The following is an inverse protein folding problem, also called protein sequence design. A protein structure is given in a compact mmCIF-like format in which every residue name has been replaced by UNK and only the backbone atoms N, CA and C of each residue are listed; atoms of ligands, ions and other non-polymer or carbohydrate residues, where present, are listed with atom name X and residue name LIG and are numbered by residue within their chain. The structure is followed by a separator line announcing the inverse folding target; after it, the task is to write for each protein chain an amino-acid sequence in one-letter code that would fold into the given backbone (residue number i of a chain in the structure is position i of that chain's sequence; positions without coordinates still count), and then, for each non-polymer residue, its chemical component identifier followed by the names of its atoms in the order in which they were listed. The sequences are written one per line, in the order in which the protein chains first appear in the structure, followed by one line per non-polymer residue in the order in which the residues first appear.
data_IF_397273085264
#
_entry.id   IF_397273085264
#
_cell.length_a   1.000
_cell.length_b   1.000
_cell.length_c   1.000
_cell.angle_alpha   90.00
_cell.angle_beta   90.00
_cell.angle_gamma   90.00
#
_symmetry.space_group_name_H-M   'P 1'
#
loop_
_entity.id
_entity.type
_entity.pdbx_description
1 polymer ?
#
# COMPACT_ATOMS: atom_id res chain seq x y z
N UNK A 1 15.04 -28.15 14.49
CA UNK A 1 14.40 -26.96 15.24
C UNK A 1 13.33 -26.80 14.29
N UNK A 2 12.15 -26.68 14.66
CA UNK A 2 10.61 -26.41 13.63
C UNK A 2 10.70 -24.47 13.42
N UNK A 3 11.39 -24.19 12.17
CA UNK A 3 11.32 -22.88 12.06
C UNK A 3 9.67 -22.68 11.90
N UNK A 4 9.47 -21.43 12.72
CA UNK A 4 8.13 -20.72 12.67
C UNK A 4 8.40 -19.07 11.36
N UNK A 5 7.28 -19.79 10.82
CA UNK A 5 7.04 -18.78 9.42
C UNK A 5 5.98 -18.04 9.86
N UNK A 6 5.72 -16.75 9.98
CA UNK A 6 4.46 -15.77 10.71
C UNK A 6 3.45 -16.03 9.30
N UNK A 7 3.74 -16.40 8.10
CA UNK A 7 2.97 -16.45 6.89
C UNK A 7 2.19 -17.73 6.84
N UNK A 8 3.11 -18.49 7.30
CA UNK A 8 2.47 -20.01 7.28
C UNK A 8 1.45 -20.04 8.21
N UNK A 9 1.66 -19.62 9.52
CA UNK A 9 0.83 -19.47 10.38
C UNK A 9 -0.46 -18.56 10.41
N UNK A 10 -0.34 -17.06 9.82
CA UNK A 10 -1.15 -16.43 9.17
C UNK A 10 -2.43 -17.44 8.54
N UNK A 11 -1.66 -17.81 7.49
CA UNK A 11 -3.10 -18.99 6.57
C UNK A 11 -3.53 -20.01 6.50
N UNK A 12 -2.75 -20.73 7.90
CA UNK A 12 -3.11 -21.96 8.36
C UNK A 12 -4.43 -21.57 9.83
N UNK A 13 -4.16 -20.19 10.24
CA UNK A 13 -5.65 -19.69 10.93
C UNK A 13 -6.70 -19.31 10.19
N UNK A 14 -6.81 -18.66 8.78
CA UNK A 14 -7.21 -18.34 8.09
C UNK A 14 -7.07 -16.82 8.39
N UNK A 15 -5.85 -16.25 8.67
CA UNK A 15 -6.55 -14.39 8.93
C UNK A 15 -6.77 -13.78 7.88
N UNK A 16 -8.48 -13.10 8.34
CA UNK A 16 -8.79 -12.17 7.53
C UNK A 16 -7.64 -10.86 7.26
N UNK A 17 -7.24 -10.57 5.99
CA UNK A 17 -6.36 -9.77 5.62
C UNK A 17 -6.54 -8.21 5.79
N UNK A 18 -7.52 -8.17 5.26
CA UNK A 18 -8.25 -6.84 5.45
C UNK A 18 -8.03 -5.66 6.66
N UNK A 19 -8.26 -4.52 6.46
CA UNK A 19 -8.18 -3.26 7.13
C UNK A 19 -6.30 -3.66 7.85
N UNK A 20 -5.84 -3.78 6.90
CA UNK A 20 -4.05 -3.80 7.24
C UNK A 20 -3.19 -3.15 6.68
N UNK A 21 -3.51 -2.74 5.33
CA UNK A 21 -3.08 -1.24 4.69
C UNK A 21 -3.13 -0.27 5.76
N UNK A 22 -1.32 0.45 5.42
CA UNK A 22 -1.64 1.85 6.15
C UNK A 22 -1.37 3.29 5.38
N UNK A 23 -2.08 4.13 6.21
CA UNK A 23 -2.56 4.75 5.54
C UNK A 23 -1.69 6.43 5.45
N UNK A 24 -0.48 6.36 4.64
CA UNK A 24 0.39 7.59 4.90
C UNK A 24 -0.20 8.93 3.81
N UNK A 25 0.27 9.70 4.66
CA UNK A 25 0.24 10.99 3.62
C UNK A 25 1.11 10.86 2.53
N UNK A 26 2.18 10.64 2.29
CA UNK A 26 3.39 10.81 1.51
C UNK A 26 4.18 9.01 1.70
N UNK A 27 4.74 8.58 0.48
CA UNK A 27 5.54 7.73 0.12
C UNK A 27 6.67 8.26 -0.07
N UNK A 28 7.78 7.88 -0.05
CA UNK A 28 9.17 8.05 -0.18
C UNK A 28 9.67 7.13 -0.63
N UNK A 29 10.28 6.57 -1.99
CA UNK A 29 10.75 5.41 -2.29
C UNK A 29 11.89 6.00 -3.32
N UNK A 30 13.18 5.82 -2.54
CA UNK A 30 14.63 6.02 -2.77
C UNK A 30 15.21 4.61 -3.25
N UNK A 31 15.28 4.66 -4.55
CA UNK A 31 16.52 3.75 -5.13
C UNK A 31 18.01 3.14 -4.53
N UNK A 32 18.11 2.62 -3.76
CA UNK A 32 18.89 1.92 -3.17
C UNK A 32 19.47 0.62 -3.66
N UNK A 33 20.61 0.51 -3.67
CA UNK A 33 20.95 -1.10 -4.21
C UNK A 33 20.82 -2.13 -3.08
N UNK A 34 20.51 -3.81 -3.72
CA UNK A 34 20.66 -4.33 -2.39
C UNK A 34 22.49 -4.99 -1.88
N UNK A 35 22.27 -5.97 -0.76
CA UNK A 35 21.44 -6.05 0.34
C UNK A 35 21.37 -5.24 1.36
N UNK A 36 19.72 -4.96 2.07
CA UNK A 36 19.68 -4.09 3.22
C UNK A 36 19.76 -4.73 4.21
N UNK A 37 20.05 -4.18 5.59
CA UNK A 37 20.23 -4.32 6.67
C UNK A 37 18.63 -4.46 7.36
N UNK A 38 18.35 -5.02 8.58
CA UNK A 38 17.00 -5.05 9.19
C UNK A 38 16.65 -3.94 9.59
N UNK A 39 17.14 -2.59 9.94
CA UNK A 39 16.97 -1.45 9.63
C UNK A 39 17.49 -1.06 8.21
N UNK A 40 16.46 -1.09 7.60
CA UNK A 40 16.70 -0.53 6.03
C UNK A 40 17.58 0.60 5.76
N UNK A 41 17.40 2.06 6.40
CA UNK A 41 17.99 3.06 6.70
C UNK A 41 19.58 3.09 7.13
N UNK A 42 20.17 1.98 7.37
CA UNK A 42 21.09 1.97 8.35
C UNK A 42 22.04 1.03 7.05
N UNK A 43 21.67 0.66 6.07
CA UNK A 43 22.37 -0.10 5.23
C UNK A 43 23.33 1.15 4.41
N UNK A 44 24.23 -0.10 4.06
CA UNK A 44 25.98 0.50 3.60
C UNK A 44 25.60 1.89 2.86
N UNK A 45 24.82 1.83 1.02
CA UNK A 45 24.66 2.84 1.13
C UNK A 45 23.71 4.14 0.94
N UNK A 46 22.85 3.98 2.03
CA UNK A 46 22.36 4.95 2.32
C UNK A 46 23.00 5.85 3.45
N UNK A 47 23.35 7.35 2.51
CA UNK A 47 24.02 8.16 2.96
C UNK A 47 23.67 8.69 4.42
N UNK A 48 24.36 9.41 5.51
CA UNK A 48 23.75 9.72 6.52
C UNK A 48 23.43 10.95 6.66
N UNK A 49 23.19 11.80 5.44
CA UNK A 49 22.44 13.04 5.59
C UNK A 49 20.77 12.51 5.39
N UNK A 50 20.54 11.32 4.54
CA UNK A 50 19.31 10.67 4.48
C UNK A 50 19.21 10.01 5.66
N UNK A 51 20.01 9.27 6.41
CA UNK A 51 19.28 8.88 7.66
C UNK A 51 19.31 9.73 8.88
N UNK A 52 19.38 10.91 8.66
CA UNK A 52 19.22 11.92 9.42
C UNK A 52 17.99 12.45 9.41
N UNK A 53 17.40 12.76 7.83
CA UNK A 53 16.42 12.75 7.33
C UNK A 53 14.83 12.29 7.96
N UNK A 54 15.42 10.75 7.98
CA UNK A 54 14.21 9.70 8.09
C UNK A 54 14.52 10.02 9.48
N UNK A 55 15.24 9.86 10.32
CA UNK A 55 14.83 9.95 11.89
C UNK A 55 14.12 11.47 12.19
N UNK A 56 14.36 12.62 11.59
CA UNK A 56 13.64 13.75 11.74
C UNK A 56 12.45 13.71 11.67
N UNK A 57 11.57 13.53 10.28
CA UNK A 57 10.30 13.14 10.07
C UNK A 57 9.87 12.16 10.78
N UNK A 58 10.10 11.00 11.71
CA UNK A 58 9.97 9.93 12.17
C UNK A 58 9.70 11.12 14.12
N UNK A 59 10.76 11.83 14.13
CA UNK A 59 10.50 12.15 15.31
C UNK A 59 9.60 13.06 15.33
N UNK A 60 9.54 13.86 14.03
CA UNK A 60 7.89 14.90 13.91
C UNK A 60 6.67 14.13 13.87
N UNK A 61 6.68 13.01 14.22
CA UNK A 61 5.78 11.78 13.82
C UNK A 61 5.11 12.36 12.35
N UNK A 62 5.77 12.50 11.51
CA UNK A 62 4.77 13.13 10.02
C UNK A 62 4.74 11.86 9.36
N UNK A 63 3.37 11.47 8.56
CA UNK A 63 2.68 10.86 8.18
C UNK A 63 3.10 10.30 6.97
N UNK A 64 5.03 10.33 6.84
CA UNK A 64 5.71 10.00 5.83
C UNK A 64 6.14 8.56 5.81
N UNK A 65 5.58 7.69 4.48
CA UNK A 65 6.85 6.46 4.55
C UNK A 65 8.31 6.51 3.53
N UNK A 66 9.02 6.43 3.97
CA UNK A 66 10.29 5.79 3.27
C UNK A 66 10.25 4.16 3.58
N UNK A 67 11.11 4.14 2.15
CA UNK A 67 11.10 2.58 1.61
C UNK A 67 12.78 2.88 0.72
N UNK A 68 12.90 1.76 0.90
CA UNK A 68 13.85 1.76 -0.12
C UNK A 68 13.61 0.87 -1.52
N UNK A 69 13.84 0.85 -2.58
CA UNK A 69 13.61 0.13 -4.08
C UNK A 69 14.61 -0.10 -4.79
N UNK A 70 14.78 -1.23 -5.10
CA UNK A 70 15.53 -1.89 -6.00
C UNK A 70 14.79 -2.73 -7.42
N UNK A 71 15.21 -2.46 -8.24
CA UNK A 71 15.36 -3.98 -9.35
C UNK A 71 16.77 -4.33 -10.11
N UNK A 72 16.72 -4.66 -11.40
CA UNK A 72 17.35 -5.55 -11.78
C UNK A 72 18.46 -4.55 -12.63
N UNK A 73 17.85 -3.50 -12.68
CA UNK A 73 18.96 -2.33 -13.20
C UNK A 73 19.54 -1.54 -12.32
N UNK A 74 19.40 -1.57 -10.48
CA UNK A 74 19.72 -0.50 -9.78
C UNK A 74 21.13 -0.58 -9.70
N UNK A 75 21.76 -0.94 -10.39
CA UNK A 75 23.34 -1.17 -10.22
C UNK A 75 24.40 -1.22 -11.67
N UNK A 76 23.13 -0.43 -12.46
CA UNK A 76 23.61 -0.52 -14.18
C UNK A 76 23.22 0.85 -14.32
N UNK A 77 22.91 1.77 -13.86
CA UNK A 77 22.63 2.94 -13.87
C UNK A 77 23.46 4.21 -13.43
N UNK A 78 23.73 5.41 -13.73
CA UNK A 78 24.40 6.44 -13.33
C UNK A 78 23.84 7.15 -12.77
N UNK A 79 22.39 6.76 -12.29
CA UNK A 79 21.39 8.09 -11.37
C UNK A 79 20.85 6.92 -10.28
N UNK A 80 20.13 7.87 -9.23
CA UNK A 80 19.17 7.37 -8.22
C UNK A 80 18.09 7.67 -8.63
N UNK A 81 17.28 6.56 -8.85
CA UNK A 81 15.58 7.32 -8.61
C UNK A 81 15.47 7.80 -7.68
N UNK A 82 14.30 8.74 -7.37
CA UNK A 82 13.60 9.36 -6.40
C UNK A 82 12.05 9.19 -6.62
N UNK A 83 11.41 8.46 -6.42
CA UNK A 83 9.57 8.48 -6.28
C UNK A 83 8.96 9.18 -4.85
N UNK A 84 7.97 10.11 -5.35
CA UNK A 84 7.41 10.56 -4.12
C UNK A 84 5.74 10.36 -4.57
N UNK A 85 4.96 10.08 -3.68
CA UNK A 85 3.64 10.30 -3.95
C UNK A 85 2.89 11.10 -2.85
N UNK A 86 2.58 11.86 -3.38
CA UNK A 86 1.65 12.63 -2.05
C UNK A 86 0.05 12.32 -2.08
N UNK A 87 -0.13 12.00 -0.98
CA UNK A 87 -1.85 12.01 -0.81
C UNK A 87 -2.84 13.17 -1.69
N UNK A 88 -3.86 12.92 -2.54
CA UNK A 88 -4.58 14.44 -2.88
C UNK A 88 -6.04 14.18 -1.99
N UNK A 89 -5.87 15.50 -1.81
CA UNK A 89 -6.61 16.15 -0.60
C UNK A 89 -8.84 15.89 -1.29
N UNK A 90 -9.29 15.38 -0.93
CA UNK A 90 -10.90 15.28 -1.09
C UNK A 90 -11.02 13.94 -1.71
N UNK A 91 -11.99 13.74 -2.50
CA UNK A 91 -11.93 12.64 -3.52
C UNK A 91 -10.84 12.52 -4.15
N UNK A 92 -10.34 10.84 -4.23
CA UNK A 92 -9.33 10.96 -5.04
C UNK A 92 -9.05 9.60 -5.15
N UNK A 93 -8.58 9.20 -6.50
CA UNK A 93 -8.27 7.87 -6.72
C UNK A 93 -7.07 7.51 -6.45
N UNK A 94 -6.15 7.76 -5.72
CA UNK A 94 -4.64 7.63 -5.39
C UNK A 94 -3.89 8.91 -4.75
N UNK A 95 -2.66 8.27 -5.00
CA UNK A 95 -1.83 9.72 -4.89
C UNK A 95 -1.16 10.55 -5.61
N UNK A 96 -0.72 11.65 -5.96
CA UNK A 96 -0.13 12.33 -6.89
C UNK A 96 1.33 11.58 -6.85
N UNK A 97 1.99 11.17 -8.28
CA UNK A 97 3.31 11.03 -8.59
C UNK A 97 4.41 12.00 -8.58
N UNK A 98 5.38 11.85 -8.46
CA UNK A 98 6.37 12.73 -8.54
C UNK A 98 7.88 11.41 -9.09
N UNK A 99 8.74 12.00 -9.89
CA UNK A 99 9.64 11.14 -10.23
C UNK A 99 10.94 11.96 -10.69
N UNK A 100 11.91 11.38 -10.12
CA UNK A 100 12.92 12.22 -9.87
C UNK A 100 14.67 11.01 -10.50
N UNK A 101 15.37 11.61 -11.52
CA UNK A 101 16.36 11.59 -11.66
C UNK A 101 17.69 12.30 -11.14
N UNK A 102 17.92 11.57 -9.95
CA UNK A 102 19.35 12.23 -9.19
C UNK A 102 20.44 11.77 -9.53
N UNK A 103 22.17 12.61 -10.11
CA UNK A 103 23.31 11.82 -10.16
C UNK A 103 23.39 10.97 -8.73
N UNK A 104 23.22 11.55 -7.56
CA UNK A 104 23.34 10.22 -6.46
C UNK A 104 22.52 10.29 -5.75
N UNK A 105 22.55 9.55 -4.94
CA UNK A 105 22.02 9.07 -3.66
C UNK A 105 21.89 10.52 -2.48
N UNK A 106 23.04 10.65 -2.51
CA UNK A 106 23.17 12.47 -1.29
C UNK A 106 22.28 13.42 -1.84
N UNK A 107 21.82 13.56 -2.69
CA UNK A 107 21.06 14.57 -3.27
C UNK A 107 19.49 14.44 -2.79
N UNK A 108 19.23 13.12 -2.53
CA UNK A 108 17.60 12.83 -1.88
C UNK A 108 17.35 13.83 -0.92
N UNK A 109 18.09 13.52 0.11
CA UNK A 109 17.45 14.31 1.35
C UNK A 109 16.90 15.91 0.33
N UNK A 110 17.96 16.51 0.26
CA UNK A 110 17.69 17.84 -0.24
C UNK A 110 16.44 18.00 -0.67
N UNK A 111 16.60 17.02 -2.02
CA UNK A 111 15.03 17.16 -3.03
C UNK A 111 13.61 16.73 -1.77
N UNK A 112 13.77 15.90 -0.76
CA UNK A 112 13.10 15.13 -0.19
C UNK A 112 12.22 16.54 1.05
N UNK A 113 13.66 17.39 1.47
CA UNK A 113 12.91 18.35 2.16
C UNK A 113 12.20 19.63 1.40
N UNK A 114 12.81 19.87 0.06
CA UNK A 114 11.71 20.93 -0.59
C UNK A 114 10.48 20.43 -0.70
N UNK A 115 9.80 19.22 -1.10
CA UNK A 115 9.08 18.75 -1.85
C UNK A 115 8.32 18.47 -0.32
N UNK A 116 8.87 18.14 0.70
CA UNK A 116 7.41 18.63 1.72
C UNK A 116 7.21 19.74 2.01
N UNK A 117 8.01 21.07 2.05
CA UNK A 117 7.96 22.48 2.04
C UNK A 117 6.82 23.23 1.04
N UNK A 118 6.53 21.98 -0.35
CA UNK A 118 5.42 22.31 -1.13
C UNK A 118 6.29 22.89 -2.58
N UNK A 119 7.58 22.93 -2.35
CA UNK A 119 8.58 23.49 -3.24
C UNK A 119 8.97 21.98 -4.53
N UNK A 120 8.60 22.18 -5.55
CA UNK A 120 8.55 20.87 -6.64
C UNK A 120 10.00 21.51 -7.48
N UNK A 121 11.36 21.18 -7.27
CA UNK A 121 12.32 21.35 -7.64
C UNK A 121 12.14 21.18 -8.91
N UNK A 122 13.37 21.09 -10.39
CA UNK A 122 13.15 21.63 -11.68
C UNK A 122 13.51 20.34 -12.19
N UNK A 123 13.83 19.00 -11.56
CA UNK A 123 14.32 17.53 -11.60
C UNK A 123 13.48 16.62 -12.03
N UNK A 124 11.99 17.27 -11.70
CA UNK A 124 11.22 16.32 -11.97
C UNK A 124 10.71 15.98 -13.69
N UNK A 125 10.78 14.62 -13.54
CA UNK A 125 10.99 13.85 -14.53
C UNK A 125 9.39 13.51 -16.08
N UNK A 126 8.76 14.25 -16.58
CA UNK A 126 7.63 13.18 -17.50
C UNK A 126 8.14 11.89 -17.56
N UNK A 127 7.29 10.91 -17.25
CA UNK A 127 7.02 9.74 -18.07
C UNK A 127 5.97 8.74 -18.09
N UNK A 128 6.34 8.13 -18.98
CA UNK A 128 5.15 7.07 -19.07
C UNK A 128 4.82 6.19 -18.44
N UNK A 129 5.74 6.03 -17.44
CA UNK A 129 5.14 4.45 -16.53
C UNK A 129 3.82 5.42 -15.17
N UNK A 130 2.82 4.77 -15.77
CA UNK A 130 1.85 4.86 -14.97
C UNK A 130 1.33 4.71 -13.85
N UNK A 131 2.10 3.11 -13.06
CA UNK A 131 1.99 2.55 -12.31
C UNK A 131 3.30 1.86 -11.84
N UNK A 132 3.68 1.82 -10.51
CA UNK A 132 4.81 1.25 -9.54
C UNK A 132 4.34 -0.03 -8.83
N UNK A 133 4.63 -0.98 -9.24
CA UNK A 133 3.86 -1.95 -8.06
C UNK A 133 5.38 -2.80 -7.20
N UNK A 134 5.10 -2.17 -6.18
CA UNK A 134 6.22 -2.80 -5.02
C UNK A 134 6.04 -4.05 -3.93
N UNK A 135 6.66 -4.92 -4.59
CA UNK A 135 7.06 -6.16 -3.77
C UNK A 135 8.21 -6.21 -2.64
N UNK A 136 7.48 -6.55 -1.47
CA UNK A 136 8.67 -6.90 -0.35
C UNK A 136 9.39 -7.77 -0.16
N UNK A 137 10.74 -7.52 -0.48
CA UNK A 137 11.80 -8.54 -0.67
C UNK A 137 12.65 -8.66 0.64
N UNK A 138 12.14 -7.66 1.83
CA UNK A 138 12.86 -7.58 2.92
C UNK A 138 13.17 -8.39 4.23
N UNK A 139 14.26 -9.18 3.41
CA UNK A 139 14.29 -10.66 4.14
C UNK A 139 15.21 -10.65 5.95
N UNK A 140 16.31 -9.85 5.57
CA UNK A 140 16.96 -9.23 6.71
C UNK A 140 16.13 -8.64 8.04
N UNK A 141 15.04 -8.19 7.23
CA UNK A 141 13.39 -7.47 8.23
C UNK A 141 12.49 -8.91 8.64
N UNK A 142 12.02 -9.83 8.10
CA UNK A 142 11.68 -10.89 7.86
C UNK A 142 11.55 -12.18 7.34
N UNK A 143 11.84 -12.89 7.42
CA UNK A 143 12.09 -14.28 6.53
C UNK A 143 11.31 -14.63 5.67
N UNK A 144 9.75 -14.40 5.94
CA UNK A 144 8.27 -14.76 4.87
C UNK A 144 8.76 -13.84 3.89
N UNK A 145 9.32 -12.54 4.10
CA UNK A 145 9.56 -11.47 3.09
C UNK A 145 10.77 -11.92 2.03
N UNK A 146 11.27 -12.36 2.47
CA UNK A 146 12.46 -13.34 1.59
C UNK A 146 12.13 -14.27 0.68
N UNK A 147 11.23 -15.62 2.00
CA UNK A 147 10.45 -17.02 1.48
C UNK A 147 10.17 -16.62 -0.06
N UNK A 148 8.91 -15.62 0.33
CA UNK A 148 7.50 -15.56 -0.38
C UNK A 148 7.69 -14.24 -1.38
N UNK A 149 8.30 -13.45 -0.93
CA UNK A 149 8.04 -12.25 -1.63
C UNK A 149 9.39 -11.79 -3.24
N UNK A 150 10.44 -12.85 -2.68
CA UNK A 150 11.75 -12.63 -3.64
C UNK A 150 11.68 -13.80 -5.00
N UNK A 151 10.55 -15.17 -5.06
CA UNK A 151 10.23 -15.30 -5.92
C UNK A 151 8.88 -15.13 -6.88
N UNK A 152 7.99 -14.17 -5.92
CA UNK A 152 6.60 -13.83 -6.34
C UNK A 152 7.86 -12.25 -6.99
N UNK A 153 8.07 -11.65 -6.80
CA UNK A 153 8.64 -10.52 -7.58
C UNK A 153 9.26 -10.65 -8.99
N UNK A 154 9.91 -12.18 -9.35
CA UNK A 154 10.36 -12.86 -10.74
C UNK A 154 8.94 -13.25 -11.25
N UNK A 155 7.90 -13.94 -10.88
CA UNK A 155 6.85 -14.32 -11.40
C UNK A 155 6.35 -13.21 -11.83
N UNK A 156 6.15 -11.90 -11.04
CA UNK A 156 5.25 -10.64 -11.08
C UNK A 156 5.86 -9.90 -11.79
N UNK A 157 7.11 -9.85 -12.48
CA UNK A 157 8.31 -9.39 -13.56
C UNK A 157 7.31 -9.81 -14.74
N UNK A 158 7.66 -11.36 -14.67
CA UNK A 158 7.45 -12.02 -16.04
C UNK A 158 6.02 -12.28 -16.91
N UNK A 159 5.25 -11.73 -15.32
CA UNK A 159 3.84 -11.66 -15.52
C UNK A 159 3.68 -10.19 -16.48
N UNK A 160 4.03 -8.74 -16.15
CA UNK A 160 4.10 -7.92 -16.47
C UNK A 160 4.76 -8.14 -17.74
N UNK A 161 5.77 -8.23 -18.13
CA UNK A 161 6.23 -8.62 -19.03
C UNK A 161 5.48 -9.05 -20.45
N UNK A 162 5.06 -10.54 -20.07
CA UNK A 162 3.81 -11.38 -21.20
C UNK A 162 2.97 -10.35 -21.25
N UNK A 163 2.23 -9.58 -20.18
CA UNK A 163 0.59 -8.79 -20.72
C UNK A 163 1.42 -7.72 -21.45
N UNK A 164 2.83 -7.45 -21.74
CA UNK A 164 3.04 -6.17 -22.58
C UNK A 164 2.97 -4.91 -21.79
N UNK A 165 2.46 -4.76 -20.34
CA UNK A 165 2.69 -3.65 -19.65
C UNK A 165 3.56 -3.11 -19.60
N UNK A 166 4.17 -2.05 -20.35
CA UNK A 166 5.45 -1.18 -20.78
C UNK A 166 4.74 -0.08 -19.76
N UNK A 167 3.71 0.46 -19.57
CA UNK A 167 3.40 1.38 -18.34
C UNK A 167 3.90 0.63 -17.08
N UNK A 168 3.70 -0.65 -16.63
CA UNK A 168 3.86 -0.71 -15.06
C UNK A 168 5.35 -1.42 -14.97
N UNK A 169 5.90 -0.48 -13.84
CA UNK A 169 7.65 -0.72 -13.54
C UNK A 169 6.97 -1.60 -12.07
N UNK A 170 8.03 -2.43 -11.84
CA UNK A 170 8.00 -3.03 -10.80
C UNK A 170 9.25 -3.33 -9.82
N UNK A 171 9.39 -3.23 -8.47
CA UNK A 171 10.42 -2.51 -7.70
C UNK A 171 10.23 -3.98 -6.70
N UNK A 172 11.52 -4.54 -6.20
CA UNK A 172 11.74 -4.78 -4.65
C UNK A 172 12.06 -3.79 -3.89
N UNK A 173 11.28 -3.80 -2.71
CA UNK A 173 11.16 -2.70 -2.16
C UNK A 173 11.48 -3.48 -0.34
N UNK A 174 11.97 -2.69 0.52
CA UNK A 174 12.32 -2.86 2.20
C UNK A 174 10.83 -3.23 2.36
N UNK A 175 10.99 -2.95 3.49
CA UNK A 175 9.57 -3.91 4.65
C UNK A 175 8.49 -2.60 4.36
N UNK A 176 7.34 -2.67 4.47
CA UNK A 176 6.05 -1.54 4.46
C UNK A 176 4.85 -2.49 5.07
N UNK A 177 5.18 -3.04 6.13
CA UNK A 177 4.17 -3.98 6.84
C UNK A 177 3.54 -5.41 6.22
N UNK A 178 2.80 -6.40 6.80
CA UNK A 178 2.04 -7.27 6.67
C UNK A 178 2.56 -8.47 6.39
N UNK A 179 4.05 -8.71 6.25
CA UNK A 179 5.02 -9.56 6.15
C UNK A 179 4.33 -11.09 6.35
N UNK A 180 3.23 -11.10 7.08
CA UNK A 180 2.42 -12.46 8.11
C UNK A 180 1.64 -12.66 6.48
N UNK A 181 1.22 -11.98 6.17
CA UNK A 181 0.80 -12.05 4.54
C UNK A 181 1.32 -12.06 3.21
N UNK A 182 2.47 -12.53 3.16
CA UNK A 182 3.32 -12.61 2.23
C UNK A 182 3.18 -13.37 1.16
N UNK A 183 3.55 -13.62 -0.01
CA UNK A 183 4.16 -12.22 -0.75
C UNK A 183 3.08 -11.15 -0.60
N UNK A 184 3.70 -9.57 -0.57
CA UNK A 184 2.72 -8.83 -0.13
C UNK A 184 3.01 -7.64 -1.36
N UNK A 185 2.52 -6.90 -1.83
CA UNK A 185 2.65 -5.82 -2.39
C UNK A 185 2.10 -4.45 -2.25
N UNK A 186 2.02 -3.30 -3.07
CA UNK A 186 1.62 -2.06 -3.23
C UNK A 186 1.56 -1.63 -4.45
N UNK A 187 0.82 -1.81 -4.75
CA UNK A 187 0.38 -0.53 -6.64
C UNK A 187 -0.43 0.62 -6.09
N UNK A 188 1.43 1.59 -6.96
CA UNK A 188 1.37 2.38 -6.55
C UNK A 188 0.96 3.42 -8.05
N UNK A 189 0.11 4.87 -8.71
CA UNK A 189 -0.37 5.59 -7.46
C UNK A 189 -1.47 5.21 -6.56
N UNK A 190 -2.15 4.33 -6.96
CA UNK A 190 -3.54 4.16 -6.34
C UNK A 190 -3.09 4.18 -4.70
N UNK A 191 -2.17 3.12 -4.23
CA UNK A 191 -1.91 2.75 -2.92
C UNK A 191 -2.81 1.44 -2.56
N UNK A 192 -2.93 0.86 -3.10
CA UNK A 192 -3.62 -0.15 -2.78
C UNK A 192 -2.58 -1.32 -2.62
N UNK A 193 -3.14 -1.99 -1.35
CA UNK A 193 -2.34 -3.34 -0.58
C UNK A 193 -2.59 -4.48 -0.63
N UNK A 194 -1.69 -5.23 -0.72
CA UNK A 194 -2.69 -6.77 -1.34
C UNK A 194 -1.22 -7.41 -0.82
N UNK A 195 -1.73 -8.94 -0.51
CA UNK A 195 -0.86 -9.78 0.41
C UNK A 195 -1.72 -11.09 -0.34
N UNK A 196 -0.74 -12.08 0.24
CA UNK A 196 -1.30 -13.84 0.01
C UNK A 196 -1.01 -13.84 -1.85
N UNK A 197 -0.62 -13.14 -2.38
CA UNK A 197 -0.52 -13.04 -3.84
C UNK A 197 -0.19 -14.30 -4.68
N UNK A 198 -1.23 -14.45 -5.70
CA UNK A 198 -0.22 -15.52 -6.68
C UNK A 198 -0.10 -14.87 -7.82
N UNK A 199 -0.01 -15.50 -8.70
CA UNK A 199 0.34 -15.08 -10.44
C UNK A 199 -1.12 -14.57 -11.27
N UNK A 200 -2.23 -15.53 -10.78
CA UNK A 200 -2.74 -15.46 -12.02
C UNK A 200 -4.36 -14.56 -10.53
N UNK A 201 -3.72 -14.04 -9.59
CA UNK A 201 -4.41 -12.86 -8.93
C UNK A 201 -3.93 -11.77 -9.51
N UNK A 202 -2.48 -11.77 -8.99
CA UNK A 202 -1.64 -10.41 -9.75
C UNK A 202 -2.62 -10.21 -11.20
N UNK A 203 -2.68 -11.12 -12.34
CA UNK A 203 -3.00 -11.22 -13.43
C UNK A 203 -4.00 -10.30 -13.18
N UNK A 204 -5.26 -10.68 -12.74
CA UNK A 204 -6.37 -9.99 -12.72
C UNK A 204 -6.40 -8.57 -11.87
N UNK A 205 -5.38 -8.71 -11.48
CA UNK A 205 -5.53 -6.73 -10.65
C UNK A 205 -4.49 -6.00 -11.64
N UNK A 206 -4.00 -6.33 -12.30
CA UNK A 206 -3.03 -6.00 -13.63
C UNK A 206 -4.06 -5.47 -14.36
N UNK A 207 -4.87 -6.29 -14.74
CA UNK A 207 -5.82 -6.33 -16.06
C UNK A 207 -7.16 -5.77 -15.58
N UNK A 208 -7.42 -5.61 -14.45
CA UNK A 208 -8.48 -5.13 -14.12
C UNK A 208 -9.82 -5.88 -14.60
N UNK A 209 -9.61 -7.58 -14.62
CA UNK A 209 -10.49 -8.54 -15.06
C UNK A 209 -10.56 -9.61 -14.36
N UNK A 210 -11.75 -10.77 -14.58
CA UNK A 210 -12.21 -11.46 -13.65
C UNK A 210 -12.51 -11.54 -12.70
N UNK A 211 -12.92 -13.03 -11.73
CA UNK A 211 -13.83 -12.53 -10.70
C UNK A 211 -13.30 -11.42 -9.60
N UNK A 212 -13.70 -10.56 -9.38
CA UNK A 212 -14.12 -9.55 -8.42
C UNK A 212 -14.34 -10.01 -6.81
N UNK A 213 -14.81 -11.41 -6.33
CA UNK A 213 -15.21 -11.96 -4.98
C UNK A 213 -13.79 -12.47 -4.51
N UNK A 214 -12.62 -12.72 -5.61
CA UNK A 214 -11.40 -13.53 -5.40
C UNK A 214 -10.70 -12.39 -4.90
N UNK A 215 -10.74 -11.29 -5.03
CA UNK A 215 -10.18 -10.22 -4.13
C UNK A 215 -10.64 -10.37 -2.58
N UNK A 216 -11.24 -10.67 -1.96
CA UNK A 216 -11.50 -10.82 -0.80
C UNK A 216 -10.80 -11.63 0.03
N UNK A 217 -9.82 -12.63 -0.30
CA UNK A 217 -8.41 -13.24 0.04
C UNK A 217 -7.44 -12.18 -0.15
N UNK A 218 -7.25 -11.10 -0.90
CA UNK A 218 -5.56 -10.62 -1.07
C UNK A 218 -5.52 -9.37 -1.17
N UNK A 219 -6.94 -8.41 -1.00
CA UNK A 219 -6.94 -6.98 -1.01
C UNK A 219 -6.55 -6.70 0.79
N UNK A 220 -5.50 -5.89 0.93
CA UNK A 220 -5.32 -6.03 2.27
C UNK A 220 -6.33 -3.94 2.68
N UNK A 221 -6.65 -3.25 1.63
CA UNK A 221 -6.97 -2.28 2.10
C UNK A 221 -5.94 -0.98 0.98
N UNK A 222 -6.88 0.08 1.01
CA UNK A 222 -6.84 1.35 0.23
C UNK A 222 -5.71 2.63 1.20
N UNK A 223 -4.83 2.71 1.11
CA UNK A 223 -4.03 3.45 1.80
C UNK A 223 -4.29 4.80 1.60
N UNK A 224 -5.29 5.63 1.07
CA UNK A 224 -5.60 6.83 1.06
C UNK A 224 -6.80 7.19 2.13
N UNK A 225 -7.14 6.04 2.82
CA UNK A 225 -8.26 5.60 3.46
C UNK A 225 -7.90 5.40 4.78
N UNK A 226 -8.57 5.48 5.90
CA UNK A 226 -8.21 5.08 7.32
C UNK A 226 -8.52 3.59 7.77
N UNK A 227 -7.85 3.05 8.51
CA UNK A 227 -7.77 1.35 8.41
C UNK A 227 -9.23 0.72 8.63
N UNK A 228 -9.62 1.33 9.51
CA UNK A 228 -11.34 1.04 10.16
C UNK A 228 -12.04 1.04 8.99
N UNK A 229 -12.08 2.14 7.89
CA UNK A 229 -12.85 2.46 7.15
C UNK A 229 -12.63 1.60 6.05
N UNK A 230 -11.45 0.84 5.67
CA UNK A 230 -10.94 -0.03 4.49
C UNK A 230 -12.10 -1.07 4.54
N UNK A 231 -12.60 -1.95 5.42
CA UNK A 231 -13.85 -2.95 5.24
C UNK A 231 -14.90 -2.95 4.59
N UNK A 232 -15.24 -1.27 5.13
CA UNK A 232 -16.03 -0.68 4.05
C UNK A 232 -16.15 -0.51 2.84
N UNK A 233 -14.69 0.19 2.43
CA UNK A 233 -14.44 0.45 1.00
C UNK A 233 -14.27 -1.40 0.23
N UNK A 234 -14.08 -2.26 0.80
CA UNK A 234 -13.56 -3.53 0.15
C UNK A 234 -15.58 -4.23 0.56
N UNK A 235 -16.15 -3.85 0.84
CA UNK A 235 -17.49 -4.15 0.84
C UNK A 235 -18.57 -3.37 -0.96
N UNK A 236 -18.17 -2.19 -0.47
CA UNK A 236 -18.37 -1.61 -1.93
C UNK A 236 -17.22 -1.89 -3.31
N UNK A 237 -16.18 -1.71 -3.59
CA UNK A 237 -15.23 -2.51 -4.30
C UNK A 237 -16.05 -4.00 -4.75
N UNK A 238 -16.70 -4.81 -3.87
CA UNK A 238 -16.94 -6.36 -4.14
C UNK A 238 -18.21 -6.11 -5.14
N UNK A 239 -19.10 -5.08 -4.24
CA UNK A 239 -20.36 -4.69 -4.93
C UNK A 239 -20.20 -4.28 -6.42
N UNK A 240 -19.31 -3.01 -6.69
CA UNK A 240 -19.38 -2.13 -7.36
C UNK A 240 -18.52 -2.77 -8.89
N UNK A 241 -17.60 -4.21 -8.32
CA UNK A 241 -16.70 -4.35 -9.43
C UNK A 241 -15.18 -3.67 -9.50
N UNK A 242 -14.93 -4.17 -10.73
CA UNK A 242 -13.73 -3.18 -11.38
C UNK A 242 -13.94 -2.01 -11.66
N UNK A 243 -14.71 -1.35 -11.61
CA UNK A 243 -15.45 -0.03 -12.44
C UNK A 243 -15.36 0.80 -11.13
N UNK A 244 -14.98 0.21 -9.76
CA UNK A 244 -14.73 1.12 -8.65
C UNK A 244 -13.01 1.48 -8.37
N UNK A 245 -12.52 0.83 -9.49
CA UNK A 245 -10.80 0.97 -9.44
C UNK A 245 -10.80 2.53 -10.24
N UNK A 246 -11.46 2.97 -11.07
CA UNK A 246 -11.70 4.44 -11.42
C UNK A 246 -12.44 5.59 -10.76
N UNK A 247 -12.90 5.27 -9.26
CA UNK A 247 -13.93 6.02 -8.93
C UNK A 247 -13.26 6.81 -7.80
N UNK A 248 -13.19 8.09 -7.56
CA UNK A 248 -12.74 9.27 -6.95
C UNK A 248 -13.33 8.63 -5.61
N UNK A 249 -12.16 8.79 -4.21
CA UNK A 249 -13.11 8.39 -3.03
C UNK A 249 -12.43 9.20 -1.88
N UNK A 250 -12.92 9.04 -0.60
CA UNK A 250 -13.06 10.31 0.14
C UNK A 250 -13.11 9.17 1.55
N UNK A 251 -12.78 9.03 2.70
CA UNK A 251 -13.80 8.27 3.74
C UNK A 251 -13.16 8.94 5.24
N UNK A 252 -14.10 8.41 6.01
CA UNK A 252 -13.46 9.10 7.43
C UNK A 252 -14.87 8.40 8.44
N UNK A 253 -13.82 8.58 9.58
CA UNK A 253 -14.94 7.85 10.83
C UNK A 253 -15.58 8.66 11.64
N UNK A 254 -16.95 9.00 11.80
CA UNK A 254 -17.76 9.83 12.11
C UNK A 254 -17.88 9.59 13.59
N UNK A 255 -18.03 8.56 14.22
CA UNK A 255 -17.92 8.74 15.37
C UNK A 255 -17.26 6.96 15.59
N UNK A 256 -16.86 7.17 17.28
CA UNK A 256 -16.14 5.84 17.38
C UNK A 256 -16.35 5.19 18.91
N UNK A 257 -16.67 4.06 19.53
CA UNK A 257 -17.52 4.12 21.02
C UNK A 257 -16.10 4.34 21.85
N UNK A 258 -15.88 4.47 23.38
CA UNK A 258 -15.15 4.83 23.71
C UNK A 258 -14.10 3.23 24.18
N UNK A 259 -14.75 2.14 24.00
CA UNK A 259 -14.16 0.54 23.92
C UNK A 259 -14.14 0.17 22.53
N UNK A 260 -14.04 1.06 21.91
CA UNK A 260 -13.99 0.78 20.49
C UNK A 260 -14.55 -0.40 19.82
N UNK A 261 -15.76 -0.77 20.38
CA UNK A 261 -16.25 -2.04 19.89
C UNK A 261 -17.05 -1.32 18.55
N UNK A 262 -17.43 -0.11 18.27
CA UNK A 262 -18.08 0.25 17.18
C UNK A 262 -18.09 1.29 17.00
N UNK A 263 -17.56 1.46 15.69
CA UNK A 263 -16.83 2.40 14.30
C UNK A 263 -18.32 2.74 13.52
N UNK A 264 -18.68 4.21 13.48
CA UNK A 264 -19.17 4.90 12.36
C UNK A 264 -18.88 5.43 11.44
N UNK A 265 -18.42 4.80 10.48
CA UNK A 265 -17.61 5.05 8.73
C UNK A 265 -18.23 5.79 8.19
N UNK A 266 -17.89 6.92 7.19
CA UNK A 266 -18.44 7.13 6.01
C UNK A 266 -17.49 6.79 5.12
N UNK A 267 -18.34 7.03 3.56
CA UNK A 267 -17.43 6.81 2.63
C UNK A 267 -18.20 7.51 1.33
N UNK A 268 -17.60 8.43 1.36
CA UNK A 268 -18.35 9.08 -0.13
C UNK A 268 -17.28 8.99 -1.36
N UNK A 269 -17.67 8.87 -3.12
CA UNK A 269 -17.45 8.21 -4.15
C UNK A 269 -17.87 9.28 -5.10
N UNK A 270 -17.14 9.46 -6.36
CA UNK A 270 -17.40 9.94 -7.34
C UNK A 270 -17.46 9.35 -8.33
N UNK A 271 -18.42 8.82 -8.97
CA UNK A 271 -18.11 7.96 -10.82
C UNK A 271 -17.42 8.62 -11.69
N UNK A 272 -16.96 8.22 -13.07
CA UNK A 272 -16.44 8.61 -14.05
C UNK A 272 -17.72 9.57 -14.82
N UNK A 273 -19.05 9.45 -14.32
CA UNK A 273 -19.89 9.88 -15.12
C UNK A 273 -20.67 11.11 -14.05
N UNK A 274 -19.69 11.35 -13.23
CA UNK A 274 -19.83 12.34 -12.24
C UNK A 274 -20.83 12.21 -10.94
N UNK A 275 -21.58 11.20 -10.94
CA UNK A 275 -22.23 11.07 -10.10
C UNK A 275 -21.69 10.41 -8.64
N UNK A 276 -21.96 11.65 -7.29
CA UNK A 276 -21.87 11.53 -6.31
C UNK A 276 -22.46 10.69 -5.62
N UNK A 277 -22.12 9.86 -4.49
CA UNK A 277 -22.69 8.51 -3.55
C UNK A 277 -22.01 8.87 -2.28
N UNK A 278 -22.74 8.41 -1.56
CA UNK A 278 -22.25 8.83 0.28
C UNK A 278 -22.54 7.43 0.78
N UNK A 279 -22.13 6.44 1.32
CA UNK A 279 -22.46 5.39 2.43
C UNK A 279 -22.20 5.43 3.40
N UNK A 280 -23.03 5.68 4.64
CA UNK A 280 -22.24 4.42 5.58
C UNK A 280 -22.49 3.55 6.15
N UNK A 281 -21.91 3.38 7.23
CA UNK A 281 -21.66 1.64 7.55
C UNK A 281 -21.54 1.24 9.36
N UNK A 282 -22.24 0.80 9.87
CA UNK A 282 -21.77 0.47 11.33
C UNK A 282 -20.86 -0.89 11.18
N UNK A 283 -19.97 -0.59 11.50
CA UNK A 283 -18.60 -1.49 11.90
C UNK A 283 -18.30 -1.69 13.47
N UNK A 284 -18.71 -3.54 13.66
CA UNK A 284 -18.91 -3.59 15.09
C UNK A 284 -17.13 -4.92 15.31
N UNK A 285 -16.58 -4.69 16.29
CA UNK A 285 -15.52 -5.84 16.08
C UNK A 285 -16.01 -7.04 16.24
N UNK A 286 -15.03 -7.84 15.16
CA UNK A 286 -15.75 -9.52 15.15
C UNK A 286 -14.76 -10.56 16.05
N UNK A 287 -15.26 -10.43 17.61
CA UNK A 287 -14.54 -11.38 18.01
C UNK A 287 -14.13 -12.59 17.89
N UNK A 288 -14.80 -12.99 16.66
CA UNK A 288 -14.19 -14.11 16.04
C UNK A 288 -13.11 -14.46 14.95
N UNK A 289 -13.19 -13.54 14.47
CA UNK A 289 -12.03 -13.04 13.48
C UNK A 289 -11.41 -12.13 13.98
N UNK A 290 -10.89 -12.02 15.18
CA UNK A 290 -9.82 -11.37 15.94
C UNK A 290 -8.90 -12.31 16.49
N UNK A 291 -7.80 -12.13 16.37
CA UNK A 291 -6.82 -13.35 16.79
C UNK A 291 -5.77 -12.77 17.50
N UNK A 292 -5.19 -14.00 18.01
CA UNK A 292 -3.80 -13.80 18.89
C UNK A 292 -2.79 -14.25 18.63
N UNK A 293 -1.60 -13.93 17.55
CA UNK A 293 -1.28 -14.87 16.79
C UNK A 293 0.66 -13.62 16.94
N UNK A 294 1.09 -14.62 17.12
CA UNK A 294 3.17 -14.03 16.34
C UNK A 294 2.61 -13.24 15.62
N UNK A 295 3.47 -12.06 15.24
CA UNK A 295 3.00 -11.05 14.23
C UNK A 295 4.01 -11.25 13.15
N UNK A 296 5.09 -11.38 13.41
CA UNK A 296 6.61 -11.76 13.08
C UNK A 296 7.32 -13.11 13.35
N UNK A 297 8.18 -13.51 11.96
CA UNK A 297 8.56 -14.85 12.20
C UNK A 297 9.62 -14.89 13.68
N UNK A 298 10.45 -13.52 13.84
CA UNK A 298 11.23 -13.67 15.09
C UNK A 298 10.16 -12.92 16.53
N UNK A 299 8.88 -13.30 16.26
CA UNK A 299 8.42 -12.50 17.27
C UNK A 299 8.42 -13.50 18.86
N UNK A 300 8.61 -13.01 20.00
CA UNK A 300 8.90 -13.49 21.49
C UNK A 300 7.21 -14.33 22.13
N UNK A 301 6.28 -13.13 21.80
CA UNK A 301 4.83 -12.89 22.07
C UNK A 301 3.76 -12.75 20.85
N UNK A 302 2.84 -13.16 21.35
CA UNK A 302 1.77 -13.26 20.42
C UNK A 302 0.85 -11.56 20.57
N UNK A 303 0.33 -10.83 19.57
CA UNK A 303 -0.26 -9.78 19.43
C UNK A 303 -1.65 -9.87 19.52
N UNK A 304 -2.64 -9.55 19.52
CA UNK A 304 -3.76 -9.54 19.08
C UNK A 304 -4.14 -8.44 18.22
N UNK A 305 -4.67 -9.38 17.13
CA UNK A 305 -4.89 -8.19 15.70
C UNK A 305 -6.53 -7.97 16.00
N UNK A 306 -7.26 -7.19 16.13
CA UNK A 306 -8.13 -6.69 15.90
C UNK A 306 -9.44 -6.81 14.91
N UNK A 307 -10.41 -7.23 14.27
CA UNK A 307 -11.19 -7.29 13.52
C UNK A 307 -12.09 -6.56 13.46
N UNK A 308 -12.89 -5.64 12.42
CA UNK A 308 -14.16 -5.37 12.37
C UNK A 308 -14.81 -6.24 11.24
N UNK A 309 -16.01 -5.89 11.53
CA UNK A 309 -17.40 -6.47 10.30
C UNK A 309 -18.29 -5.58 10.37
N UNK A 310 -19.09 -5.56 9.07
CA UNK A 310 -19.94 -4.43 8.31
C UNK A 310 -21.07 -5.60 9.28
N UNK A 311 -21.48 -4.38 10.32
CA UNK A 311 -22.76 -4.63 10.72
C UNK A 311 -23.61 -3.91 10.09
N UNK A 312 -24.25 -3.32 9.70
CA UNK A 312 -25.18 -2.46 8.66
C UNK A 312 -24.70 -1.22 7.27
N UNK A 313 -24.78 -1.28 6.30
CA UNK A 313 -24.20 -0.36 5.60
C UNK A 313 -25.72 -0.12 4.76
N UNK A 314 -25.07 1.59 4.58
CA UNK A 314 -26.43 2.22 3.80
C UNK A 314 -26.30 2.90 3.03
N UNK A 315 -26.75 3.68 1.74
CA UNK A 315 -26.54 4.63 1.15
C UNK A 315 -27.70 5.56 1.65
N UNK A 316 -26.75 6.89 1.78
CA UNK A 316 -27.39 8.41 2.50
C UNK A 316 -27.62 9.04 1.91
N UNK A 317 -27.06 9.27 0.74
CA UNK A 317 -27.48 10.31 -0.44
C UNK A 317 -26.56 10.20 -2.10
N UNK A 318 -27.87 10.13 -3.06
CA UNK A 318 -26.76 9.80 -4.05
C UNK A 318 -27.50 11.38 -4.95
N UNK A 319 -26.48 11.67 -6.07
CA UNK A 319 -26.71 12.74 -6.42
C UNK A 319 -25.71 12.78 -8.08
N UNK A 320 -27.01 12.89 -8.81
CA UNK A 320 -26.77 12.72 -10.56
C UNK A 320 -26.01 14.59 -10.85
N UNK A 321 -25.27 14.19 -12.13
CA UNK A 321 -25.46 15.32 -12.39
C UNK A 321 -26.27 16.20 -13.03
N UNK A 322 -26.86 17.62 -12.90
CA UNK A 322 -27.72 17.74 -13.73
C UNK A 322 -27.24 18.63 -15.41
N UNK A 323 -26.98 17.68 -16.29
CA UNK A 323 -27.41 18.26 -17.54
C UNK A 323 -27.77 19.24 -17.94
N UNK A 324 -26.91 20.53 -17.87
CA UNK A 324 -27.38 21.74 -18.40
C UNK A 324 -27.52 21.72 -19.83
N UNK A 325 -28.62 21.55 -20.49
CA UNK A 325 -29.54 21.29 -21.56
C UNK A 325 -29.22 22.69 -22.44
#
# INVERSE_FOLDING_TARGET
MNTFFCSDHAREVGEDIISSATNYETYILVECPQPWTYDAFQSKWVPNNLQVLVEEVRRAKLPVRFLLIANNYSHKVDYTTLLIYQKKQGLSHGYQKYEFKLPHIEQVAGVVKKCLWGKIPDYEIETSISRDILVCTHGSHDQCCARYGNPFYFQASDTIADLKLDNVRIWKSTHFGGHRFAPTAIDLPEGRYYGVLNQELFRSILTRTGDIQSLRKVYRGWGILPTSVQILERELMLRYGWNWFNYKVAGKIIQQSLDNNTILAELSFEEPCGSLSIYQAKLVQDKTKTLQIKGSCNAEEKSVFVKYAVDSIGLVCHKVPTCSS
#
